data_IF_268296050033
#
_entry.id   IF_268296050033
#
_cell.length_a   1.000
_cell.length_b   1.000
_cell.length_c   1.000
_cell.angle_alpha   90.00
_cell.angle_beta   90.00
_cell.angle_gamma   90.00
#
_symmetry.space_group_name_H-M   'P 1'
#
loop_
_entity.id
_entity.type
_entity.pdbx_description
1 polymer ?
#
# COMPACT_ATOMS: atom_id res chain seq x y z
N UNK A 1 -16.83 -6.51 -8.18
CA UNK A 1 -17.65 -7.26 -7.15
C UNK A 1 -16.29 -6.82 -5.66
N UNK A 2 -16.87 -6.70 -4.42
CA UNK A 2 -16.55 -6.21 -3.25
C UNK A 2 -17.22 -7.56 -2.15
N UNK A 3 -16.30 -8.13 -0.86
CA UNK A 3 -17.85 -8.74 -0.27
C UNK A 3 -16.85 -7.94 1.28
N UNK A 4 -17.44 -7.29 1.94
CA UNK A 4 -17.06 -7.10 3.57
C UNK A 4 -18.06 -8.32 4.49
N UNK A 5 -17.56 -8.94 5.38
CA UNK A 5 -18.36 -9.64 6.26
C UNK A 5 -18.14 -9.86 7.81
N UNK A 6 -18.72 -9.25 8.49
CA UNK A 6 -18.14 -8.85 9.77
C UNK A 6 -18.72 -9.97 11.17
N UNK A 7 -17.77 -11.06 11.63
CA UNK A 7 -17.27 -11.67 12.14
C UNK A 7 -17.20 -11.29 13.78
N UNK A 8 -17.82 -10.62 14.49
CA UNK A 8 -16.87 -9.94 15.70
C UNK A 8 -18.26 -10.54 16.57
N UNK A 9 -17.20 -10.72 17.71
CA UNK A 9 -17.98 -10.96 19.32
C UNK A 9 -17.68 -9.85 20.52
N UNK A 10 -18.00 -10.48 21.12
CA UNK A 10 -17.50 -9.97 22.93
C UNK A 10 -16.44 -10.21 22.86
N UNK A 11 -15.27 -10.73 22.61
CA UNK A 11 -14.17 -11.07 22.89
C UNK A 11 -12.91 -10.44 21.84
N UNK A 12 -13.21 -10.01 20.56
CA UNK A 12 -13.01 -9.38 19.52
C UNK A 12 -13.78 -9.07 18.00
N UNK A 13 -13.09 -7.67 17.58
CA UNK A 13 -14.06 -7.48 16.03
C UNK A 13 -13.54 -8.35 15.20
N UNK A 14 -13.72 -9.04 14.13
CA UNK A 14 -13.35 -10.03 13.29
C UNK A 14 -13.75 -9.88 11.57
N UNK A 15 -13.35 -8.69 10.36
CA UNK A 15 -13.96 -8.23 9.72
C UNK A 15 -12.82 -9.52 8.39
N UNK A 16 -13.52 -9.89 7.51
CA UNK A 16 -12.80 -10.25 6.39
C UNK A 16 -13.46 -9.47 5.24
N UNK A 17 -12.53 -9.45 4.49
CA UNK A 17 -13.06 -8.79 2.93
C UNK A 17 -12.35 -9.22 2.06
N UNK A 18 -12.78 -9.13 0.09
CA UNK A 18 -12.50 -9.68 -0.55
C UNK A 18 -12.93 -8.66 -1.84
N UNK A 19 -12.16 -8.48 -2.92
CA UNK A 19 -12.20 -7.83 -3.94
C UNK A 19 -12.11 -8.47 -5.56
N UNK A 20 -12.52 -8.26 -6.00
CA UNK A 20 -12.17 -9.24 -7.46
C UNK A 20 -13.08 -8.01 -8.59
N UNK A 21 -11.82 -7.56 -9.62
CA UNK A 21 -12.16 -7.02 -10.22
C UNK A 21 -11.38 -6.63 -11.64
N UNK A 22 -11.72 -6.90 -12.70
CA UNK A 22 -11.54 -6.93 -14.05
C UNK A 22 -11.72 -5.44 -14.36
N UNK A 23 -10.26 -5.34 -15.11
CA UNK A 23 -9.93 -3.99 -16.05
C UNK A 23 -9.56 -4.51 -17.10
N UNK A 24 -10.56 -4.19 -18.43
CA UNK A 24 -10.08 -3.80 -19.67
C UNK A 24 -9.27 -2.44 -20.33
N UNK A 25 -8.52 -2.99 -20.84
CA UNK A 25 -7.87 -1.48 -21.23
C UNK A 25 -8.29 -1.25 -23.27
N UNK A 26 -9.21 -0.65 -23.51
CA UNK A 26 -9.88 -0.62 -24.36
C UNK A 26 -9.07 0.42 -25.42
N UNK A 27 -7.88 1.38 -25.03
CA UNK A 27 -7.45 2.17 -26.05
C UNK A 27 -5.88 1.43 -25.92
N UNK A 28 -5.36 0.53 -26.77
CA UNK A 28 -4.30 0.04 -26.90
C UNK A 28 -2.73 0.87 -27.55
N UNK A 29 -3.02 1.91 -27.85
CA UNK A 29 -2.03 3.09 -28.38
C UNK A 29 -2.19 4.58 -28.08
N UNK A 30 -1.13 5.04 -27.76
CA UNK A 30 -1.22 6.52 -27.40
C UNK A 30 -0.29 7.01 -28.28
N UNK A 31 -0.52 8.05 -29.24
CA UNK A 31 0.15 8.22 -30.32
C UNK A 31 0.71 9.76 -29.61
N UNK A 32 2.14 10.05 -29.85
CA UNK A 32 2.47 11.57 -29.43
C UNK A 32 3.03 12.10 -30.34
N UNK A 33 2.95 13.39 -30.69
CA UNK A 33 3.79 14.43 -31.70
C UNK A 33 5.15 15.19 -31.04
N UNK A 34 6.00 15.12 -31.45
CA UNK A 34 6.82 16.12 -30.51
C UNK A 34 7.91 16.70 -31.36
N UNK A 35 8.54 17.95 -31.23
CA UNK A 35 9.87 18.64 -32.41
C UNK A 35 10.71 18.82 -31.05
N UNK A 36 12.06 18.74 -31.49
CA UNK A 36 12.93 19.66 -30.42
C UNK A 36 13.15 20.90 -30.42
N UNK A 37 13.34 21.63 -29.16
CA UNK A 37 13.94 22.89 -28.91
C UNK A 37 13.99 23.88 -30.06
N UNK A 38 15.51 22.88 -30.54
CA UNK A 38 16.42 23.39 -31.42
C UNK A 38 16.25 22.90 -32.57
N UNK A 39 15.04 22.35 -33.26
CA UNK A 39 14.55 21.98 -34.30
C UNK A 39 13.14 22.23 -34.23
N UNK A 40 12.18 23.00 -34.50
CA UNK A 40 11.02 23.63 -34.42
C UNK A 40 10.30 22.69 -35.96
N UNK A 41 11.51 22.75 -37.02
CA UNK A 41 10.84 22.41 -38.33
C UNK A 41 10.58 20.96 -39.01
N UNK A 42 11.26 19.90 -38.25
CA UNK A 42 11.76 18.54 -37.63
C UNK A 42 10.47 18.28 -36.56
N UNK A 43 8.96 17.04 -37.17
CA UNK A 43 8.41 16.92 -35.95
C UNK A 43 8.38 15.58 -36.20
N UNK A 44 8.40 14.28 -35.27
CA UNK A 44 8.54 12.96 -34.94
C UNK A 44 7.02 12.82 -34.23
N UNK A 45 6.71 11.48 -34.77
CA UNK A 45 5.47 10.66 -34.27
C UNK A 45 6.35 9.82 -33.47
N UNK A 46 5.66 9.24 -32.54
CA UNK A 46 5.83 8.19 -31.67
C UNK A 46 4.84 7.02 -31.03
N UNK A 47 4.22 6.11 -30.85
CA UNK A 47 3.63 5.31 -30.03
C UNK A 47 3.75 4.68 -29.11
N UNK A 48 2.70 4.72 -28.35
CA UNK A 48 3.38 4.07 -26.97
C UNK A 48 2.23 2.97 -27.05
N UNK A 49 2.55 1.88 -27.09
CA UNK A 49 1.78 0.48 -26.87
C UNK A 49 1.77 -0.04 -25.28
N UNK A 50 0.39 -0.29 -25.02
CA UNK A 50 0.32 -1.08 -23.56
C UNK A 50 0.64 -2.40 -24.07
N UNK A 51 1.45 -3.38 -23.49
CA UNK A 51 1.39 -4.64 -23.51
C UNK A 51 0.40 -5.37 -22.81
N UNK A 52 -0.48 -5.28 -21.87
CA UNK A 52 -1.70 -5.87 -21.05
C UNK A 52 -2.88 -5.05 -21.29
N UNK A 53 -3.68 -5.43 -22.09
CA UNK A 53 -4.92 -5.16 -22.21
C UNK A 53 -6.13 -5.07 -21.19
N UNK A 54 -5.92 -6.68 -20.61
CA UNK A 54 -6.55 -7.23 -19.23
C UNK A 54 -5.98 -7.23 -18.18
N UNK A 55 -6.83 -6.76 -17.11
CA UNK A 55 -6.12 -7.47 -15.73
C UNK A 55 -6.93 -7.75 -15.14
N UNK A 56 -7.29 -9.03 -13.87
CA UNK A 56 -7.43 -9.30 -13.07
C UNK A 56 -6.84 -8.80 -11.97
N UNK A 57 -7.78 -8.49 -11.40
CA UNK A 57 -7.56 -7.95 -9.28
C UNK A 57 -8.04 -8.73 -8.36
N UNK A 58 -7.49 -9.39 -7.62
CA UNK A 58 -7.99 -9.90 -6.82
C UNK A 58 -7.54 -9.63 -5.51
N UNK A 59 -8.17 -9.50 -4.12
CA UNK A 59 -7.78 -8.72 -2.74
C UNK A 59 -8.54 -9.92 -1.94
N UNK A 60 -7.82 -10.14 -0.97
CA UNK A 60 -8.28 -10.77 0.18
C UNK A 60 -7.94 -10.46 1.09
N UNK A 61 -8.59 -9.94 2.55
CA UNK A 61 -7.66 -9.39 3.49
C UNK A 61 -8.61 -9.66 4.93
N UNK A 62 -7.96 -9.72 6.53
CA UNK A 62 -8.88 -9.51 7.62
C UNK A 62 -8.54 -8.93 8.36
N UNK A 63 -8.78 -7.82 8.85
CA UNK A 63 -8.79 -7.16 10.00
C UNK A 63 -9.69 -8.07 11.40
N UNK A 64 -8.56 -8.16 13.05
CA UNK A 64 -8.82 -8.74 14.12
C UNK A 64 -8.33 -7.51 14.89
N UNK A 65 -9.43 -6.94 15.81
CA UNK A 65 -9.24 -5.89 16.58
C UNK A 65 -9.62 -6.62 17.98
N UNK A 66 -8.99 -6.27 19.10
CA UNK A 66 -8.90 -7.07 20.18
C UNK A 66 -9.09 -5.74 21.43
N UNK A 67 -9.78 -5.94 22.29
CA UNK A 67 -10.27 -5.08 23.66
C UNK A 67 -9.02 -4.55 24.04
N UNK A 68 -8.26 -5.26 24.16
CA UNK A 68 -6.75 -4.35 25.29
C UNK A 68 -6.06 -3.97 24.17
N UNK A 69 -6.79 -2.85 23.23
CA UNK A 69 -6.50 -2.15 22.02
C UNK A 69 -4.88 -3.00 21.28
N UNK A 70 -4.91 -3.80 20.92
CA UNK A 70 -4.47 -4.58 19.40
C UNK A 70 -5.39 -4.81 18.68
N UNK A 71 -4.72 -4.69 17.38
CA UNK A 71 -5.44 -4.70 16.06
C UNK A 71 -4.34 -5.71 15.24
N UNK A 72 -4.54 -6.44 14.31
CA UNK A 72 -3.86 -7.37 13.48
C UNK A 72 -4.79 -7.28 12.16
N UNK A 73 -3.81 -6.47 11.13
CA UNK A 73 -4.56 -6.37 9.55
C UNK A 73 -3.39 -6.63 8.38
N UNK A 74 -4.34 -7.78 7.78
CA UNK A 74 -3.64 -8.47 6.65
C UNK A 74 -4.29 -8.25 5.22
N UNK A 75 -3.47 -7.58 4.59
CA UNK A 75 -4.24 -7.53 2.93
C UNK A 75 -2.83 -8.65 2.18
N UNK A 76 -3.84 -9.29 1.05
CA UNK A 76 -2.95 -10.16 -0.07
C UNK A 76 -3.59 -9.46 -0.84
N UNK A 77 -2.92 -9.32 -2.02
CA UNK A 77 -3.35 -8.65 -2.99
C UNK A 77 -3.15 -9.46 -4.64
N UNK A 78 -3.58 -9.70 -5.60
CA UNK A 78 -3.15 -10.51 -6.72
C UNK A 78 -3.56 -9.56 -7.67
N UNK A 79 -2.38 -8.93 -8.84
CA UNK A 79 -2.69 -8.80 -10.13
C UNK A 79 -2.24 -9.34 -11.26
N UNK A 80 -3.24 -9.81 -12.24
CA UNK A 80 -2.46 -10.76 -12.94
C UNK A 80 -3.17 -10.13 -14.57
N UNK A 81 -1.78 -9.82 -15.01
CA UNK A 81 -1.52 -9.32 -16.47
C UNK A 81 -2.56 -10.31 -17.37
N UNK A 82 -2.75 -10.48 -18.14
CA UNK A 82 -3.11 -11.49 -19.49
C UNK A 82 -2.36 -10.94 -20.44
N UNK A 83 -1.09 -11.81 -20.46
CA UNK A 83 -0.02 -12.11 -21.29
C UNK A 83 1.41 -11.21 -21.15
N UNK A 84 1.30 -10.35 -19.67
CA UNK A 84 2.92 -9.91 -19.56
C UNK A 84 3.04 -10.93 -17.34
N UNK A 85 2.02 -11.66 -17.22
CA UNK A 85 2.58 -12.19 -15.97
C UNK A 85 1.49 -11.71 -14.54
N UNK A 86 2.25 -12.19 -13.36
CA UNK A 86 1.45 -11.27 -12.16
C UNK A 86 2.34 -10.48 -11.19
N UNK A 87 1.90 -9.85 -10.35
CA UNK A 87 2.40 -9.31 -9.46
C UNK A 87 1.81 -9.76 -8.29
N UNK A 88 2.02 -9.96 -7.11
CA UNK A 88 1.94 -10.27 -5.87
C UNK A 88 2.13 -9.49 -4.91
N UNK A 89 1.37 -8.55 -3.72
CA UNK A 89 1.69 -7.52 -2.71
C UNK A 89 1.10 -8.23 -1.87
N UNK A 90 1.76 -8.28 -0.49
CA UNK A 90 1.22 -8.62 1.09
C UNK A 90 1.32 -7.04 1.76
N UNK A 91 0.70 -6.66 3.01
CA UNK A 91 0.78 -5.49 3.33
C UNK A 91 -0.20 -6.91 5.06
N UNK A 92 1.02 -6.19 6.11
CA UNK A 92 0.20 -6.63 7.41
C UNK A 92 0.58 -5.65 7.93
N UNK A 93 -0.41 -5.25 8.92
CA UNK A 93 0.21 -4.15 9.74
C UNK A 93 -0.46 -4.71 11.66
N UNK A 94 0.75 -4.25 12.58
CA UNK A 94 0.26 -4.77 13.74
C UNK A 94 -0.17 -3.22 14.26
N UNK A 95 -1.31 -3.22 15.48
CA UNK A 95 -1.61 -2.09 15.77
C UNK A 95 -1.34 -2.16 17.43
N UNK A 96 -1.22 -1.35 18.67
CA UNK A 96 -1.11 -1.32 19.85
C UNK A 96 -0.90 0.08 20.83
N UNK A 97 -2.45 0.52 21.23
CA UNK A 97 -2.78 1.33 21.54
C UNK A 97 -2.59 0.83 23.34
N UNK A 98 -1.31 1.21 23.89
CA UNK A 98 -1.22 1.31 25.40
C UNK A 98 -2.32 2.15 26.28
N UNK A 99 -2.23 3.24 25.52
CA UNK A 99 -2.65 4.49 26.54
C UNK A 99 -3.12 5.16 25.17
N UNK A 100 -4.43 6.26 25.60
CA UNK A 100 -4.90 7.00 24.18
C UNK A 100 -4.30 7.94 23.49
N UNK A 101 -2.79 8.56 24.22
CA UNK A 101 -1.80 9.22 23.81
C UNK A 101 -0.77 8.52 22.89
N UNK A 102 -0.98 7.67 23.00
CA UNK A 102 0.45 6.71 22.69
C UNK A 102 0.23 5.42 21.43
N UNK A 103 0.34 5.29 20.33
CA UNK A 103 0.46 4.25 19.47
C UNK A 103 1.72 3.69 18.90
N UNK A 104 1.82 2.72 18.79
CA UNK A 104 2.84 1.62 18.36
C UNK A 104 2.11 1.13 16.91
N UNK A 105 3.06 1.18 15.65
CA UNK A 105 2.27 0.19 14.88
C UNK A 105 3.55 -0.71 13.85
N UNK A 106 3.53 -1.40 13.82
CA UNK A 106 4.81 -2.48 12.75
C UNK A 106 3.92 -2.56 11.54
N UNK A 107 4.44 -2.70 10.20
CA UNK A 107 3.94 -3.15 9.09
C UNK A 107 4.86 -3.71 8.59
N UNK A 108 4.68 -5.03 7.44
CA UNK A 108 5.49 -5.25 6.49
C UNK A 108 4.70 -4.90 4.99
N UNK A 109 5.09 -4.71 4.26
CA UNK A 109 4.65 -4.65 2.88
C UNK A 109 5.59 -5.02 1.92
N UNK A 110 4.79 -4.94 0.99
CA UNK A 110 5.64 -5.14 -0.46
C UNK A 110 5.26 -6.53 -1.49
N UNK A 111 5.92 -6.61 -2.49
CA UNK A 111 6.25 -7.61 -3.29
C UNK A 111 7.53 -9.03 -3.04
N UNK A 112 8.35 -8.81 -4.41
CA UNK A 112 9.62 -8.73 -4.76
C UNK A 112 10.23 -8.10 -3.33
N UNK A 113 10.14 -6.94 -3.18
CA UNK A 113 11.10 -6.14 -2.33
C UNK A 113 10.51 -6.14 -0.64
N UNK A 114 10.64 -6.50 0.30
CA UNK A 114 9.50 -6.38 1.52
C UNK A 114 10.03 -5.59 2.05
N UNK A 115 9.23 -4.42 2.47
CA UNK A 115 9.72 -3.39 3.19
C UNK A 115 9.04 -3.44 4.64
N UNK A 116 9.99 -3.58 5.66
CA UNK A 116 9.09 -3.54 7.18
C UNK A 116 9.33 -1.93 8.03
N UNK A 117 7.88 -1.53 8.48
CA UNK A 117 8.31 -0.34 8.97
C UNK A 117 7.81 -0.11 10.79
N UNK A 118 8.72 0.63 11.31
CA UNK A 118 7.85 0.57 12.34
C UNK A 118 7.98 1.84 13.22
N UNK A 119 6.67 2.42 13.78
CA UNK A 119 6.04 3.86 14.19
C UNK A 119 6.19 3.50 15.24
N UNK A 120 6.29 4.78 15.59
CA UNK A 120 6.11 5.17 17.81
C UNK A 120 4.96 6.52 16.58
N UNK A 121 3.87 6.74 17.39
CA UNK A 121 3.24 8.51 17.58
C UNK A 121 2.90 8.29 19.19
N UNK A 122 3.09 9.79 19.62
CA UNK A 122 2.61 10.17 20.94
C UNK A 122 2.39 11.79 20.71
N UNK A 123 0.88 11.66 21.27
CA UNK A 123 0.23 12.93 21.28
C UNK A 123 0.75 13.90 23.12
N UNK A 124 1.22 14.79 23.22
CA UNK A 124 2.17 15.78 23.94
C UNK A 124 1.19 17.08 24.24
N UNK A 125 0.35 17.29 25.02
CA UNK A 125 -0.27 18.41 24.92
C UNK A 125 -0.67 18.92 23.95
N UNK A 126 -1.18 18.56 23.05
CA UNK A 126 -1.29 18.76 21.67
C UNK A 126 -0.21 19.00 20.80
N UNK A 127 0.64 18.72 21.35
CA UNK A 127 1.34 17.92 19.99
C UNK A 127 1.42 16.92 19.20
N UNK A 128 1.91 16.29 18.42
CA UNK A 128 1.94 15.12 17.46
C UNK A 128 3.21 14.90 17.55
N UNK A 129 4.18 14.05 18.19
CA UNK A 129 5.34 13.28 18.23
C UNK A 129 5.59 12.05 17.04
N UNK A 130 6.17 11.86 16.08
CA UNK A 130 6.19 10.58 15.59
C UNK A 130 7.39 10.31 15.25
N UNK A 131 7.67 9.03 15.53
CA UNK A 131 9.21 8.31 15.46
C UNK A 131 8.71 7.06 14.11
N UNK A 132 9.55 7.06 12.95
CA UNK A 132 9.68 6.46 12.09
C UNK A 132 10.69 5.19 11.61
N UNK A 133 11.07 4.05 11.56
CA UNK A 133 11.92 3.11 11.17
C UNK A 133 11.46 2.84 9.89
N UNK A 134 12.44 2.45 8.72
CA UNK A 134 12.07 1.77 8.09
C UNK A 134 12.86 1.06 7.14
N UNK A 135 12.93 -0.36 7.26
CA UNK A 135 14.10 -0.88 6.79
C UNK A 135 13.49 -2.09 5.61
N UNK A 136 14.54 -2.31 4.60
CA UNK A 136 13.91 -3.78 3.05
C UNK A 136 14.95 -4.76 3.96
N UNK A 137 13.60 -5.72 4.02
CA UNK A 137 13.54 -7.13 4.27
C UNK A 137 14.04 -7.92 3.25
N UNK A 138 14.40 -7.41 1.96
CA UNK A 138 14.92 -8.06 1.06
C UNK A 138 16.39 -7.67 0.62
N UNK A 139 16.81 -6.45 0.67
CA UNK A 139 18.12 -5.88 0.46
C UNK A 139 18.72 -5.14 1.77
N UNK A 140 18.80 -5.89 3.25
CA UNK A 140 19.60 -5.67 4.27
C UNK A 140 20.62 -4.37 3.90
N UNK A 141 20.46 -3.36 4.33
CA UNK A 141 21.15 -2.56 4.45
C UNK A 141 21.27 -1.70 3.68
N UNK A 142 20.71 -1.75 2.56
CA UNK A 142 20.64 -0.21 1.22
C UNK A 142 19.43 0.53 1.78
N UNK A 143 18.32 0.36 2.19
CA UNK A 143 17.42 0.97 2.26
C UNK A 143 17.02 1.37 3.49
N UNK A 144 17.24 2.17 4.47
CA UNK A 144 16.97 2.27 5.91
C UNK A 144 16.85 3.76 6.05
N UNK A 145 15.51 3.99 6.78
CA UNK A 145 15.12 5.24 6.69
C UNK A 145 14.51 5.13 8.66
N UNK A 146 14.83 6.86 9.10
CA UNK A 146 14.89 6.87 9.89
C UNK A 146 14.21 8.32 10.19
N UNK A 147 12.69 8.51 10.53
CA UNK A 147 12.23 9.86 10.67
C UNK A 147 12.00 9.96 11.90
N UNK A 148 11.85 11.48 12.63
CA UNK A 148 10.81 12.03 13.23
C UNK A 148 10.42 13.30 12.91
N UNK A 149 9.25 13.26 13.53
CA UNK A 149 7.96 14.24 13.10
C UNK A 149 7.12 14.70 14.38
N UNK A 150 7.17 15.68 14.18
CA UNK A 150 6.69 16.93 14.99
C UNK A 150 5.13 17.99 14.47
N UNK A 151 4.17 17.65 14.71
CA UNK A 151 3.41 18.35 14.72
C UNK A 151 2.48 19.10 15.33
N UNK A 152 1.87 20.10 15.04
CA UNK A 152 0.85 21.23 16.58
C UNK A 152 -0.29 20.57 15.80
N UNK A 153 -1.33 20.24 17.02
CA UNK A 153 -2.67 20.26 16.42
C UNK A 153 -3.53 20.93 16.96
N UNK A 154 -4.34 21.97 16.10
CA UNK A 154 -4.66 23.58 16.67
C UNK A 154 -6.36 23.44 16.91
#
# INVERSE_FOLDING_TARGET
MAMVEDLSNEKYTFKRHGKLEYVADIDRSSSFKYTYVSDNSTSFNDTLNTEALHNLNGEIGFDIIFPEHFSIFVIYERNHAFGSGYTDNIHIALGYLPYKDTEFAFSVDGSDNLMSQFEIKKNINGYDLGFNLKNSLTNLGNDQEAAINLKKIF
#
